data_IF_198017728794
#
_entry.id   IF_198017728794
#
_cell.length_a   1.000
_cell.length_b   1.000
_cell.length_c   1.000
_cell.angle_alpha   90.00
_cell.angle_beta   90.00
_cell.angle_gamma   90.00
#
_symmetry.space_group_name_H-M   'P 1'
#
loop_
_entity.id
_entity.type
_entity.pdbx_description
1 polymer ?
#
# COMPACT_ATOMS: atom_id res chain seq x y z
N UNK A 1 16.62 0.84 -17.78
CA UNK A 1 15.40 -0.28 -17.90
C UNK A 1 14.69 0.28 -16.35
N UNK A 2 13.35 0.39 -17.17
CA UNK A 2 12.07 1.15 -16.36
C UNK A 2 11.96 -0.16 -15.14
N UNK A 3 11.68 0.20 -13.79
CA UNK A 3 11.09 -0.91 -12.87
C UNK A 3 9.52 -0.47 -13.31
N UNK A 4 8.85 -1.29 -12.80
CA UNK A 4 7.28 -0.56 -12.31
C UNK A 4 6.98 -0.55 -10.76
N UNK A 5 7.02 0.44 -10.11
CA UNK A 5 7.79 0.72 -8.82
C UNK A 5 6.46 0.66 -8.15
N UNK A 6 5.94 -0.13 -7.37
CA UNK A 6 4.90 -0.41 -5.91
C UNK A 6 4.91 0.72 -4.87
N UNK A 7 3.88 1.35 -4.64
CA UNK A 7 4.17 1.37 -3.13
C UNK A 7 2.81 0.76 -2.87
N UNK A 8 3.10 -0.11 -1.23
CA UNK A 8 2.14 -0.90 -1.01
C UNK A 8 1.98 -0.09 0.87
N UNK A 9 0.50 -0.01 0.70
CA UNK A 9 -0.34 0.49 1.86
C UNK A 9 -1.07 -0.62 2.81
N UNK A 10 -0.55 -0.37 4.29
CA UNK A 10 -1.13 -1.30 4.56
C UNK A 10 -1.81 -0.98 6.40
N UNK A 11 -2.42 -1.71 7.24
CA UNK A 11 -2.71 -1.49 8.40
C UNK A 11 -2.54 -2.79 9.34
N UNK A 12 -1.91 -3.61 8.73
CA UNK A 12 -2.38 -4.85 9.65
C UNK A 12 -1.14 -5.70 9.70
N UNK A 13 -1.82 -7.16 9.30
CA UNK A 13 -0.79 -8.43 9.17
C UNK A 13 0.08 -8.36 8.47
N UNK A 14 -0.43 -8.10 6.95
CA UNK A 14 0.68 -8.40 6.01
C UNK A 14 0.96 -9.57 4.99
N UNK A 15 -0.26 -9.92 5.11
CA UNK A 15 -0.44 -11.26 4.62
C UNK A 15 -0.60 -10.94 2.63
N UNK A 16 -1.42 -10.04 2.35
CA UNK A 16 -1.08 -9.45 1.13
C UNK A 16 0.17 -8.79 0.56
N UNK A 17 0.74 -8.51 1.42
CA UNK A 17 1.94 -7.31 1.23
C UNK A 17 2.72 -8.37 1.43
N UNK A 18 2.86 -9.59 1.75
CA UNK A 18 3.84 -10.93 1.94
C UNK A 18 3.44 -11.51 0.49
N UNK A 19 2.05 -11.83 0.43
CA UNK A 19 1.85 -12.89 -1.06
C UNK A 19 2.69 -11.54 -2.41
N UNK A 20 2.45 -10.20 -2.33
CA UNK A 20 2.87 -9.19 -3.28
C UNK A 20 4.67 -9.43 -3.37
N UNK A 21 5.32 -9.59 -2.27
CA UNK A 21 6.53 -9.23 -1.93
C UNK A 21 6.89 -10.94 -2.77
N UNK A 22 6.26 -12.01 -2.63
CA UNK A 22 6.89 -13.29 -3.29
C UNK A 22 6.50 -13.29 -4.48
N UNK A 23 5.61 -12.67 -5.28
CA UNK A 23 5.55 -12.62 -6.53
C UNK A 23 6.49 -11.35 -7.22
N UNK A 24 6.98 -10.86 -7.23
CA UNK A 24 7.96 -9.45 -7.52
C UNK A 24 9.21 -10.05 -8.75
N UNK A 25 9.38 -11.08 -8.50
CA UNK A 25 10.56 -11.40 -9.34
C UNK A 25 9.20 -12.15 -10.89
N UNK A 26 8.37 -12.84 -10.30
CA UNK A 26 7.71 -13.35 -11.43
C UNK A 26 7.08 -12.44 -12.37
N UNK A 27 6.56 -11.39 -12.04
CA UNK A 27 5.47 -10.24 -12.62
C UNK A 27 6.57 -8.71 -12.63
N UNK A 28 7.74 -8.95 -12.54
CA UNK A 28 8.67 -7.86 -12.74
C UNK A 28 8.56 -6.23 -12.35
N UNK A 29 7.99 -6.48 -11.19
CA UNK A 29 7.50 -5.23 -10.79
C UNK A 29 8.55 -5.07 -9.07
N UNK A 30 8.41 -3.89 -9.08
CA UNK A 30 9.60 -3.61 -7.58
C UNK A 30 8.98 -3.15 -6.63
N UNK A 31 8.79 -3.22 -5.32
CA UNK A 31 8.06 -2.78 -4.54
C UNK A 31 8.76 -1.99 -3.76
N UNK A 32 8.60 -0.84 -4.16
CA UNK A 32 9.71 0.12 -3.55
C UNK A 32 9.29 1.07 -2.14
N UNK A 33 8.35 0.91 -1.40
CA UNK A 33 8.03 1.47 -0.32
C UNK A 33 6.58 1.07 0.19
N UNK A 34 6.59 0.80 1.93
CA UNK A 34 5.49 0.76 2.31
C UNK A 34 5.22 1.48 3.06
N UNK A 35 3.78 1.62 3.02
CA UNK A 35 3.35 2.82 4.40
C UNK A 35 2.46 2.23 5.15
N UNK A 36 2.43 2.63 6.66
CA UNK A 36 1.47 1.64 7.56
C UNK A 36 0.96 3.16 8.00
N UNK A 37 -0.06 2.80 8.51
CA UNK A 37 -0.95 4.05 9.52
C UNK A 37 -0.88 3.60 10.56
N UNK A 38 -0.58 2.56 11.34
CA UNK A 38 -0.44 1.78 12.72
C UNK A 38 1.08 1.41 12.87
N UNK A 39 1.43 1.15 13.69
CA UNK A 39 2.47 -0.10 14.04
C UNK A 39 1.57 -1.51 13.56
N UNK A 40 2.28 -1.95 13.12
CA UNK A 40 1.51 -3.65 12.95
C UNK A 40 2.94 -4.72 12.17
N UNK A 41 2.11 -5.94 11.80
CA UNK A 41 2.89 -6.73 11.63
C UNK A 41 3.50 -6.60 9.97
N UNK A 42 2.96 -5.78 9.09
CA UNK A 42 3.56 -5.40 7.84
C UNK A 42 5.04 -4.76 7.80
N UNK A 43 4.95 -4.16 9.15
CA UNK A 43 6.05 -3.38 9.13
C UNK A 43 7.71 -4.32 9.32
N UNK A 44 7.33 -5.90 10.04
CA UNK A 44 8.03 -6.88 10.37
C UNK A 44 8.57 -7.18 8.83
N UNK A 45 7.53 -7.44 8.33
CA UNK A 45 7.34 -8.28 6.48
C UNK A 45 8.40 -7.28 5.91
N UNK A 46 7.96 -6.08 6.13
CA UNK A 46 9.44 -5.02 4.92
C UNK A 46 10.48 -5.30 5.61
N UNK A 47 10.52 -4.98 7.03
CA UNK A 47 11.84 -4.93 7.43
C UNK A 47 12.86 -6.25 6.87
N UNK A 48 12.28 -7.56 7.24
CA UNK A 48 12.83 -9.00 6.78
C UNK A 48 13.36 -9.15 5.37
N UNK A 49 12.85 -8.30 4.59
CA UNK A 49 12.50 -8.08 2.99
C UNK A 49 13.60 -7.20 2.63
N UNK A 50 13.76 -6.01 3.32
CA UNK A 50 14.45 -4.95 2.66
C UNK A 50 14.18 -3.73 1.94
N UNK A 51 12.56 -3.54 3.02
CA UNK A 51 11.34 -3.03 1.86
C UNK A 51 11.37 -1.57 2.99
N UNK A 52 11.87 -0.32 2.46
CA UNK A 52 11.98 0.93 3.20
C UNK A 52 10.37 0.99 3.49
N UNK A 53 9.73 1.45 4.70
CA UNK A 53 8.94 1.36 5.64
C UNK A 53 8.45 2.88 6.10
N UNK A 54 7.53 3.71 6.12
CA UNK A 54 7.06 4.41 6.68
C UNK A 54 5.75 4.78 7.33
N UNK A 55 6.11 4.76 8.63
CA UNK A 55 4.63 4.78 9.52
C UNK A 55 4.12 6.34 10.06
N UNK A 56 2.76 6.33 8.97
CA UNK A 56 2.12 7.74 9.47
C UNK A 56 0.77 7.31 10.20
N UNK A 57 0.96 7.53 11.69
CA UNK A 57 0.05 7.32 12.53
C UNK A 57 -1.24 8.01 12.56
N UNK A 58 -2.37 8.02 12.08
CA UNK A 58 -2.75 8.40 12.12
C UNK A 58 -3.98 8.99 13.11
N UNK A 59 -3.65 8.62 14.08
CA UNK A 59 -4.18 9.07 15.82
C UNK A 59 -3.23 10.02 16.01
N UNK A 60 -1.95 10.42 15.38
CA UNK A 60 -1.70 11.20 15.73
C UNK A 60 -1.32 12.62 14.83
N UNK A 61 -1.65 11.84 13.71
CA UNK A 61 -1.73 13.05 12.41
C UNK A 61 -2.96 13.82 12.37
N UNK A 62 -4.27 13.14 12.87
CA UNK A 62 -5.25 13.90 12.54
C UNK A 62 -5.61 14.22 11.05
N UNK A 63 -5.84 15.78 11.00
CA UNK A 63 -6.34 16.24 9.73
C UNK A 63 -4.66 16.03 8.71
N UNK A 64 -4.04 16.10 9.53
CA UNK A 64 -2.60 15.82 8.37
C UNK A 64 -2.53 15.21 7.67
N UNK A 65 -2.70 13.80 8.25
CA UNK A 65 -2.08 12.52 7.92
C UNK A 65 -2.41 11.97 6.29
N UNK A 66 -3.57 12.50 5.58
CA UNK A 66 -3.22 12.65 3.85
C UNK A 66 -2.15 13.54 3.29
N UNK A 67 -1.65 14.97 3.74
CA UNK A 67 -1.01 15.63 3.46
C UNK A 67 0.29 14.80 3.07
N UNK A 68 0.69 14.17 4.80
CA UNK A 68 1.79 13.47 4.61
C UNK A 68 1.78 12.11 3.87
N UNK A 69 0.23 11.71 3.86
CA UNK A 69 0.66 10.42 2.67
C UNK A 69 1.11 10.72 1.60
N UNK A 70 -0.04 11.56 1.28
CA UNK A 70 0.66 12.19 -0.25
C UNK A 70 2.42 12.72 -0.65
N UNK A 71 2.55 13.33 0.09
CA UNK A 71 4.03 13.81 0.60
C UNK A 71 5.34 12.43 0.41
N UNK A 72 4.46 11.25 0.90
CA UNK A 72 5.16 10.10 1.21
C UNK A 72 5.43 9.44 -0.20
N UNK A 73 4.56 9.06 -0.63
CA UNK A 73 4.09 8.45 -2.19
C UNK A 73 5.29 8.97 -2.86
N UNK A 74 6.36 8.56 -3.63
CA UNK A 74 7.27 9.13 -4.56
C UNK A 74 6.42 9.34 -6.12
N UNK A 75 7.16 10.08 -7.06
CA UNK A 75 6.72 10.91 -7.70
C UNK A 75 6.90 9.76 -9.06
N UNK A 76 7.61 9.01 -9.31
CA UNK A 76 8.33 7.88 -9.56
C UNK A 76 7.17 6.39 -9.69
N UNK A 77 6.10 5.93 -8.74
CA UNK A 77 5.55 5.38 -8.24
C UNK A 77 4.19 4.76 -8.98
N UNK A 78 4.32 3.76 -10.19
CA UNK A 78 3.14 3.32 -11.00
C UNK A 78 2.01 2.61 -10.73
N UNK A 79 2.04 2.32 -9.29
CA UNK A 79 0.91 1.86 -8.65
C UNK A 79 0.59 1.99 -7.29
N UNK A 80 -0.17 2.48 -6.88
CA UNK A 80 -0.56 2.46 -4.90
C UNK A 80 -1.43 0.71 -4.60
N UNK A 81 -1.43 0.04 -4.11
CA UNK A 81 -1.82 -1.50 -3.39
C UNK A 81 -2.19 -1.00 -2.75
N UNK A 82 -3.51 -0.92 -1.90
CA UNK A 82 -3.98 -0.55 -0.43
C UNK A 82 -4.24 -2.42 0.32
N UNK A 83 -3.33 -2.70 0.56
CA UNK A 83 -3.57 -3.83 0.97
C UNK A 83 -4.06 -4.41 2.18
N UNK A 84 -5.42 -3.81 2.72
CA UNK A 84 -5.73 -3.81 3.82
C UNK A 84 -5.37 -2.57 4.71
N UNK A 85 -5.37 -1.56 3.69
CA UNK A 85 -5.20 -0.32 4.55
C UNK A 85 -6.65 0.76 4.76
N UNK A 86 -7.03 0.41 6.18
CA UNK A 86 -8.22 1.16 6.69
C UNK A 86 -8.31 2.62 6.20
N UNK A 87 -7.26 3.84 6.56
CA UNK A 87 -8.03 4.84 5.81
C UNK A 87 -8.73 5.09 4.37
N UNK A 88 -9.78 5.83 4.33
CA UNK A 88 -10.36 6.08 3.12
C UNK A 88 -9.88 7.11 2.62
N UNK A 89 -9.47 6.54 1.34
CA UNK A 89 -8.28 7.47 0.69
C UNK A 89 -9.78 8.87 -0.09
N UNK A 90 -9.32 10.06 0.20
CA UNK A 90 -9.70 11.46 -0.04
C UNK A 90 -9.34 11.25 -1.96
N UNK A 91 -10.90 11.61 -2.19
CA UNK A 91 -11.06 12.20 -4.10
C UNK A 91 -10.03 12.57 -4.61
N UNK A 92 -9.37 13.61 -3.92
CA UNK A 92 -7.90 14.69 -4.20
C UNK A 92 -6.89 13.36 -4.71
N UNK A 93 -7.02 12.71 -3.57
CA UNK A 93 -6.04 11.72 -4.32
C UNK A 93 -5.90 10.53 -4.94
N UNK A 94 -7.36 9.85 -5.14
CA UNK A 94 -7.62 9.52 -5.98
C UNK A 94 -7.51 9.85 -7.53
N UNK A 95 -8.08 11.22 -7.78
CA UNK A 95 -8.19 11.51 -8.89
C UNK A 95 -6.22 11.78 -9.56
N UNK A 96 -5.56 12.14 -8.09
CA UNK A 96 -3.80 12.24 -8.95
C UNK A 96 -3.29 11.16 -9.73
N UNK A 97 -4.07 9.88 -8.40
CA UNK A 97 -3.22 8.90 -9.16
C UNK A 97 -4.13 7.98 -9.70
N UNK A 98 -5.32 8.39 -10.71
CA UNK A 98 -6.06 7.84 -11.33
C UNK A 98 -5.37 6.72 -12.16
N UNK A 99 -6.14 5.21 -12.12
CA UNK A 99 -5.87 4.19 -12.95
C UNK A 99 -4.60 3.66 -12.23
N UNK A 100 -4.23 4.24 -10.70
CA UNK A 100 -2.65 3.55 -10.61
C UNK A 100 -2.92 3.48 -8.89
N UNK A 101 -3.92 3.41 -8.13
CA UNK A 101 -4.30 3.11 -7.53
C UNK A 101 -5.38 1.43 -6.91
N UNK A 102 -5.62 1.03 -6.45
CA UNK A 102 -6.16 -0.16 -6.20
C UNK A 102 -6.34 -0.94 -5.06
N UNK A 103 -7.59 -1.43 -4.63
CA UNK A 103 -7.85 -2.14 -3.56
C UNK A 103 -7.37 -2.93 -3.40
N UNK A 104 -6.77 -3.98 -2.73
CA UNK A 104 -7.03 -5.64 -2.42
C UNK A 104 -7.00 -6.18 -0.84
N UNK A 105 -8.52 -6.85 -1.18
CA UNK A 105 -9.08 -7.42 -0.10
C UNK A 105 -9.68 -8.58 -0.25
N UNK A 106 -8.77 -9.81 -0.35
CA UNK A 106 -8.96 -11.14 -0.56
C UNK A 106 -10.22 -11.56 0.15
N UNK A 107 -10.20 -10.94 1.26
CA UNK A 107 -11.48 -11.50 2.16
C UNK A 107 -12.68 -11.14 1.48
N UNK A 108 -12.42 -9.71 1.58
CA UNK A 108 -13.79 -9.30 0.28
C UNK A 108 -14.03 -9.51 -1.00
N UNK A 109 -12.69 -10.38 -1.66
CA UNK A 109 -12.77 -10.35 -3.06
C UNK A 109 -13.57 -11.79 -3.26
N UNK A 110 -13.24 -12.74 -2.07
CA UNK A 110 -13.74 -14.25 -2.35
C UNK A 110 -15.46 -14.35 -2.10
N UNK A 111 -15.37 -12.82 -0.97
CA UNK A 111 -16.94 -12.76 -0.55
C UNK A 111 -18.03 -12.06 -1.88
N UNK A 112 -17.23 -11.15 -2.19
CA UNK A 112 -17.81 -10.42 -3.63
C UNK A 112 -17.49 -10.59 -5.02
N UNK A 113 -16.49 -11.68 -5.17
CA UNK A 113 -16.11 -12.13 -5.99
C UNK A 113 -17.38 -13.42 -6.32
N UNK A 114 -18.26 -13.65 -5.34
CA UNK A 114 -19.15 -14.38 -5.49
C UNK A 114 -20.18 -13.67 -5.52
N UNK A 115 -20.56 -12.56 -5.35
CA UNK A 115 -21.44 -11.50 -5.22
C UNK A 115 -21.01 -10.28 -6.47
N UNK A 116 -20.52 -10.63 -6.69
CA UNK A 116 -20.21 -9.21 -8.11
C UNK A 116 -19.45 -7.92 -7.75
#
# INVERSE_FOLDING_TARGET
>A
MKSFNIVVCASGGGGNFRSLINHQSSYDYHISLLIVDRECKAINVANENNIPCIVLEKKFLGDSFFEEFAKAIPPDTNLIVLAGFFPIIPQCICDKWERKIINTHPSLLSEYGGKG
#
